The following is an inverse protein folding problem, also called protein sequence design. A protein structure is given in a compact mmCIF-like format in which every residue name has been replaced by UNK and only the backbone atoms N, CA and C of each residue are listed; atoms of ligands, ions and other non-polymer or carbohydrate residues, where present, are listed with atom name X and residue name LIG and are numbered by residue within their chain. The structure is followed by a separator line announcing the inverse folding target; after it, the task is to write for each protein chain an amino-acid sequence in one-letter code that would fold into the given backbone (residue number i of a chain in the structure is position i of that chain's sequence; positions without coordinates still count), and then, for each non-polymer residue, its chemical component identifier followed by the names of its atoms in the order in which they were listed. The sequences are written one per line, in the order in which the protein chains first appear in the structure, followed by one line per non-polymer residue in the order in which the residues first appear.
data_IF_639797084297
#
_entry.id   IF_639797084297
#
_cell.length_a   1.000
_cell.length_b   1.000
_cell.length_c   1.000
_cell.angle_alpha   90.00
_cell.angle_beta   90.00
_cell.angle_gamma   90.00
#
_symmetry.space_group_name_H-M   'P 1'
#
loop_
_entity.id
_entity.type
_entity.pdbx_description
1 polymer ?
#
# COMPACT_ATOMS: atom_id res chain seq x y z
N UNK A 1 51.44 14.59 -77.27
CA UNK A 1 51.38 13.65 -76.22
C UNK A 1 51.71 14.59 -75.24
N UNK A 2 51.24 15.06 -74.31
CA UNK A 2 51.54 16.21 -73.25
C UNK A 2 51.15 15.40 -71.80
N UNK A 3 52.10 15.03 -71.47
CA UNK A 3 52.14 14.44 -69.89
C UNK A 3 52.31 15.42 -68.75
N UNK A 4 50.94 14.82 -68.04
CA UNK A 4 50.65 15.55 -67.03
C UNK A 4 51.63 15.70 -66.11
N UNK A 5 51.91 17.11 -65.35
CA UNK A 5 53.14 17.80 -64.86
C UNK A 5 52.86 16.37 -62.72
N UNK A 6 53.96 15.90 -62.58
CA UNK A 6 53.99 15.92 -61.15
C UNK A 6 53.05 16.38 -60.25
N UNK A 7 53.00 17.12 -60.17
CA UNK A 7 52.23 18.41 -59.70
C UNK A 7 50.33 17.96 -59.60
N UNK A 8 50.28 18.38 -60.79
CA UNK A 8 48.54 17.75 -61.57
C UNK A 8 48.48 16.31 -60.75
N UNK A 9 49.35 15.63 -60.47
CA UNK A 9 48.64 14.25 -60.72
C UNK A 9 48.60 14.31 -58.59
N UNK A 10 49.45 15.03 -58.01
CA UNK A 10 49.13 15.25 -56.91
C UNK A 10 47.61 15.82 -56.73
N UNK A 11 47.48 16.85 -57.28
CA UNK A 11 46.42 17.50 -57.14
C UNK A 11 44.71 16.44 -57.23
N UNK A 12 45.55 15.65 -58.41
CA UNK A 12 44.04 15.05 -58.75
C UNK A 12 44.01 13.83 -57.87
N UNK A 13 45.22 12.92 -57.03
CA UNK A 13 45.32 12.18 -56.10
C UNK A 13 44.41 12.68 -54.63
N UNK A 14 45.12 13.61 -54.08
CA UNK A 14 44.57 14.58 -52.79
C UNK A 14 42.67 15.18 -53.13
N UNK A 15 42.39 15.40 -54.48
CA UNK A 15 40.67 15.18 -54.80
C UNK A 15 39.78 14.28 -54.78
N UNK A 16 40.33 13.17 -55.04
CA UNK A 16 40.16 11.89 -55.30
C UNK A 16 40.27 11.14 -53.47
N UNK A 17 41.08 11.38 -52.86
CA UNK A 17 41.24 10.99 -51.22
C UNK A 17 40.18 11.80 -50.83
N UNK A 18 39.88 13.20 -50.87
CA UNK A 18 38.80 14.13 -50.24
C UNK A 18 37.22 13.67 -50.54
N UNK A 19 37.16 13.52 -51.98
CA UNK A 19 36.03 12.78 -52.31
C UNK A 19 36.01 11.71 -51.50
N UNK A 20 36.51 10.55 -51.53
CA UNK A 20 36.54 9.77 -50.91
C UNK A 20 36.17 9.43 -48.90
N UNK A 21 37.04 10.81 -48.63
CA UNK A 21 36.91 11.22 -47.22
C UNK A 21 35.59 11.57 -46.76
N UNK A 22 34.96 12.28 -47.75
CA UNK A 22 34.00 12.91 -48.09
C UNK A 22 32.29 11.46 -47.56
N UNK A 23 32.66 10.89 -48.36
CA UNK A 23 31.63 9.60 -49.15
C UNK A 23 31.78 8.86 -47.85
N UNK A 24 33.10 8.70 -47.24
CA UNK A 24 33.07 8.15 -46.25
C UNK A 24 32.53 8.24 -44.85
N UNK A 25 32.34 9.84 -44.83
CA UNK A 25 31.93 10.77 -43.96
C UNK A 25 30.25 10.49 -43.94
N UNK A 26 29.52 10.59 -44.74
CA UNK A 26 28.62 10.79 -45.13
C UNK A 26 27.81 9.22 -45.14
N UNK A 27 28.74 8.63 -45.33
CA UNK A 27 28.37 7.26 -45.22
C UNK A 27 28.25 6.91 -43.66
N UNK A 28 29.36 6.90 -42.69
CA UNK A 28 28.82 7.51 -41.55
C UNK A 28 28.05 7.99 -40.31
N UNK A 29 27.58 8.91 -41.21
CA UNK A 29 26.59 9.87 -40.51
C UNK A 29 25.59 9.38 -41.14
N UNK A 30 25.48 8.12 -42.15
CA UNK A 30 23.86 7.35 -42.37
C UNK A 30 23.39 6.08 -41.36
N UNK A 31 25.12 5.73 -41.22
CA UNK A 31 24.98 4.54 -40.17
C UNK A 31 24.68 4.81 -38.92
N UNK A 32 24.80 6.18 -38.48
CA UNK A 32 24.75 6.72 -37.04
C UNK A 32 23.22 7.27 -36.88
N UNK A 33 22.53 7.72 -37.84
CA UNK A 33 21.19 7.98 -38.42
C UNK A 33 20.52 6.73 -38.15
N UNK A 34 21.01 5.59 -38.62
CA UNK A 34 19.87 4.35 -38.87
C UNK A 34 19.89 3.53 -37.75
N UNK A 35 21.14 3.74 -36.66
CA UNK A 35 21.65 3.51 -35.47
C UNK A 35 20.42 3.46 -34.26
N UNK A 36 20.48 5.38 -34.49
CA UNK A 36 19.59 5.78 -33.36
C UNK A 36 18.07 5.37 -33.88
N UNK A 37 17.57 5.87 -35.06
CA UNK A 37 16.36 4.98 -35.47
C UNK A 37 15.82 4.21 -34.94
N UNK A 38 16.85 2.69 -35.12
CA UNK A 38 16.47 1.89 -34.93
C UNK A 38 15.89 1.39 -32.85
N UNK A 39 17.06 2.10 -32.46
CA UNK A 39 17.26 2.57 -31.03
C UNK A 39 16.00 3.01 -30.05
N UNK A 40 15.74 4.47 -31.09
CA UNK A 40 14.24 4.98 -30.82
C UNK A 40 13.37 4.02 -30.81
N UNK A 41 12.81 3.29 -32.44
CA UNK A 41 11.90 2.64 -32.30
C UNK A 41 11.73 1.48 -31.37
N UNK A 42 13.38 1.01 -31.66
CA UNK A 42 13.14 -0.63 -30.12
C UNK A 42 12.82 0.14 -28.83
N UNK A 43 13.51 1.17 -28.15
CA UNK A 43 12.94 1.59 -26.93
C UNK A 43 11.76 1.70 -26.57
N UNK A 44 10.75 2.53 -27.74
CA UNK A 44 9.54 2.82 -27.20
C UNK A 44 8.07 1.42 -27.82
N UNK A 45 8.89 0.61 -28.46
CA UNK A 45 8.54 -0.66 -28.55
C UNK A 45 8.34 -1.62 -27.42
N UNK A 46 9.90 -1.63 -26.33
CA UNK A 46 9.99 -2.74 -25.33
C UNK A 46 8.73 -1.98 -24.33
N UNK A 47 9.16 -0.02 -24.08
CA UNK A 47 8.55 0.70 -22.56
C UNK A 47 6.90 0.26 -23.23
N UNK A 48 6.38 0.51 -24.37
CA UNK A 48 4.63 0.06 -24.88
C UNK A 48 4.20 -0.69 -24.66
N UNK A 49 5.01 -2.13 -24.70
CA UNK A 49 5.01 -3.72 -24.43
C UNK A 49 4.69 -3.83 -22.71
N UNK A 50 5.94 -3.29 -22.08
CA UNK A 50 5.84 -3.04 -20.70
C UNK A 50 5.05 -2.47 -20.12
N UNK A 51 3.91 -1.40 -20.13
CA UNK A 51 3.17 -0.63 -20.13
C UNK A 51 2.08 -1.09 -20.12
N UNK A 52 1.80 -2.16 -21.28
CA UNK A 52 0.55 -3.10 -21.85
C UNK A 52 0.70 -4.00 -20.91
N UNK A 53 1.33 -5.13 -21.00
CA UNK A 53 1.08 -6.21 -20.33
C UNK A 53 1.84 -6.66 -19.24
N UNK A 54 3.29 -6.30 -18.92
CA UNK A 54 3.62 -6.54 -17.53
C UNK A 54 3.57 -6.44 -16.42
N UNK A 55 2.82 -4.47 -16.35
CA UNK A 55 2.82 -4.32 -15.41
C UNK A 55 1.41 -4.89 -14.20
N UNK A 56 0.84 -5.34 -15.02
CA UNK A 56 -0.15 -5.77 -14.34
C UNK A 56 -0.04 -7.55 -13.27
N UNK A 57 1.25 -8.22 -13.90
CA UNK A 57 1.47 -9.22 -12.85
C UNK A 57 2.63 -8.66 -11.53
N UNK A 58 2.47 -7.23 -11.12
CA UNK A 58 3.93 -6.65 -10.61
C UNK A 58 2.20 -6.40 -9.53
N UNK A 59 0.93 -5.78 -9.93
CA UNK A 59 0.11 -5.10 -9.21
C UNK A 59 -0.82 -7.20 -8.96
N UNK A 60 -0.75 -7.93 -9.39
CA UNK A 60 -1.15 -8.80 -8.83
C UNK A 60 -0.56 -9.48 -7.81
N UNK A 61 0.93 -9.79 -7.93
CA UNK A 61 1.89 -10.78 -7.01
C UNK A 61 1.81 -9.51 -5.44
N UNK A 62 1.36 -8.16 -5.96
CA UNK A 62 1.84 -7.15 -4.49
C UNK A 62 0.54 -7.74 -3.65
N UNK A 63 -0.62 -7.47 -4.42
CA UNK A 63 -2.33 -7.58 -4.33
C UNK A 63 -2.69 -9.22 -3.05
N UNK A 64 -2.15 -10.30 -4.11
CA UNK A 64 -1.96 -11.54 -3.20
C UNK A 64 -1.07 -11.94 -2.31
N UNK A 65 -0.05 -11.05 -2.05
CA UNK A 65 0.34 -11.26 -1.12
C UNK A 65 0.13 -10.18 0.42
N UNK A 66 -0.73 -9.35 -0.09
CA UNK A 66 -1.87 -8.72 0.99
C UNK A 66 -2.44 -9.52 1.22
N UNK A 67 -3.54 -10.20 0.46
CA UNK A 67 -4.25 -11.17 0.45
C UNK A 67 -4.10 -12.32 1.77
N UNK A 68 -2.67 -13.07 1.37
CA UNK A 68 -2.25 -13.91 2.61
C UNK A 68 -2.25 -13.32 3.51
N UNK A 69 -1.50 -11.89 3.96
CA UNK A 69 -1.42 -11.48 5.52
C UNK A 69 -3.02 -11.36 6.07
N UNK A 70 -4.11 -10.67 5.23
CA UNK A 70 -5.03 -10.86 5.95
C UNK A 70 -5.61 -12.08 5.96
N UNK A 71 -5.52 -13.40 5.42
CA UNK A 71 -5.38 -14.92 5.73
C UNK A 71 -5.11 -15.10 7.16
N UNK A 72 -4.20 -15.01 7.37
CA UNK A 72 -3.25 -14.87 8.61
C UNK A 72 -3.94 -14.28 9.63
N UNK A 73 -4.16 -13.05 9.22
CA UNK A 73 -5.18 -12.17 10.70
C UNK A 73 -6.44 -12.43 11.06
N UNK A 74 -6.83 -13.33 10.04
CA UNK A 74 -8.24 -13.72 10.15
C UNK A 74 -8.09 -15.06 11.17
N UNK A 75 -7.38 -15.60 10.47
CA UNK A 75 -6.77 -17.10 11.49
C UNK A 75 -7.17 -17.55 13.17
N UNK A 76 -7.60 -18.24 13.76
CA UNK A 76 -7.64 -18.36 14.89
C UNK A 76 -6.81 -18.44 15.86
N UNK A 77 -5.37 -18.43 15.59
CA UNK A 77 -4.09 -18.58 16.04
C UNK A 77 -3.27 -17.88 14.85
N UNK A 78 -2.99 -16.86 15.21
CA UNK A 78 -1.82 -16.21 14.59
C UNK A 78 -0.53 -16.96 14.89
N UNK A 79 -0.09 -17.19 13.53
CA UNK A 79 1.11 -17.68 12.99
C UNK A 79 2.38 -16.68 13.31
N UNK A 80 3.17 -15.89 14.23
CA UNK A 80 3.85 -14.86 14.15
C UNK A 80 5.27 -15.07 13.08
N UNK A 81 5.51 -15.84 12.92
CA UNK A 81 7.00 -16.61 12.24
C UNK A 81 6.40 -16.65 10.54
N UNK A 82 5.11 -17.01 10.13
CA UNK A 82 4.82 -16.87 8.95
C UNK A 82 4.51 -15.61 8.34
N UNK A 83 3.56 -14.81 9.43
CA UNK A 83 3.44 -13.52 9.36
C UNK A 83 4.35 -12.29 9.18
N UNK A 84 5.46 -12.78 9.59
CA UNK A 84 6.32 -12.27 9.56
C UNK A 84 7.21 -12.12 8.19
N UNK A 85 7.36 -13.28 7.66
CA UNK A 85 7.93 -13.74 6.51
C UNK A 85 7.14 -13.24 5.68
N UNK A 86 5.22 -13.46 5.54
CA UNK A 86 4.39 -12.77 4.27
C UNK A 86 4.59 -11.56 4.32
N UNK A 87 4.79 -10.57 5.32
CA UNK A 87 4.75 -9.37 5.84
C UNK A 87 6.08 -8.59 4.94
N UNK A 88 7.38 -9.46 5.16
CA UNK A 88 8.90 -8.83 4.29
C UNK A 88 8.11 -9.44 2.69
N UNK A 89 7.85 -10.20 2.18
CA UNK A 89 7.36 -10.14 0.80
C UNK A 89 6.66 -9.41 0.27
N UNK A 90 5.29 -8.94 1.11
CA UNK A 90 4.61 -8.03 0.77
C UNK A 90 5.33 -6.79 0.79
N UNK A 91 6.24 -6.58 1.46
CA UNK A 91 7.30 -5.33 1.16
C UNK A 91 8.14 -5.06 -0.10
N UNK A 92 8.81 -6.08 -0.45
CA UNK A 92 9.42 -6.30 -1.16
C UNK A 92 9.08 -6.43 -2.57
N UNK A 93 8.07 -6.97 -3.03
CA UNK A 93 6.51 -7.11 -4.03
C UNK A 93 6.02 -5.50 -4.42
N UNK A 94 5.69 -4.31 -3.56
CA UNK A 94 5.36 -3.50 -3.45
C UNK A 94 6.69 -2.23 -3.50
N UNK A 95 7.70 -3.01 -3.28
CA UNK A 95 9.14 -2.32 -3.98
C UNK A 95 8.91 -2.52 -4.99
N UNK A 96 8.92 -3.59 -5.73
CA UNK A 96 9.03 -3.99 -7.15
C UNK A 96 8.30 -2.92 -7.69
N UNK A 97 6.79 -3.16 -7.28
CA UNK A 97 5.97 -2.71 -7.96
C UNK A 97 5.91 -0.95 -8.22
N UNK A 98 6.71 -0.44 -7.19
CA UNK A 98 6.85 1.04 -7.15
C UNK A 98 7.89 1.35 -8.45
N UNK A 99 9.04 0.21 -8.14
CA UNK A 99 10.05 0.48 -9.70
C UNK A 99 9.67 0.17 -10.86
N UNK A 100 8.80 -1.03 -10.62
CA UNK A 100 8.10 -1.31 -12.14
C UNK A 100 7.00 0.21 -13.07
N UNK A 101 6.46 1.25 -11.68
CA UNK A 101 6.23 2.54 -12.30
C UNK A 101 6.97 2.77 -12.52
N UNK A 102 8.20 3.50 -12.08
CA UNK A 102 8.98 3.98 -12.27
C UNK A 102 9.70 4.10 -13.64
N UNK A 103 9.93 2.50 -13.85
CA UNK A 103 10.39 2.26 -14.78
C UNK A 103 9.56 2.45 -16.56
N UNK A 104 8.12 2.45 -16.32
CA UNK A 104 7.18 2.73 -16.37
C UNK A 104 7.06 4.67 -17.42
N UNK A 105 7.30 4.77 -16.17
CA UNK A 105 7.58 6.40 -16.55
C UNK A 105 8.09 7.25 -17.52
N UNK A 106 9.03 6.12 -17.94
CA UNK A 106 9.79 6.75 -19.35
C UNK A 106 8.79 6.70 -20.25
N UNK A 107 7.84 6.05 -20.43
CA UNK A 107 7.33 6.41 -21.54
C UNK A 107 6.50 7.85 -21.90
N UNK A 108 6.51 8.52 -20.83
CA UNK A 108 6.02 9.61 -20.94
C UNK A 108 7.15 10.54 -21.28
N UNK A 109 7.87 10.06 -21.38
CA UNK A 109 9.13 11.20 -22.15
C UNK A 109 9.14 10.14 -23.63
N UNK A 110 9.37 9.24 -23.80
CA UNK A 110 9.81 8.79 -24.95
C UNK A 110 8.46 8.97 -26.29
N UNK A 111 7.40 9.32 -25.29
CA UNK A 111 5.83 8.60 -26.25
C UNK A 111 5.02 9.97 -25.62
N UNK A 112 5.60 11.07 -25.68
CA UNK A 112 4.55 12.16 -24.54
C UNK A 112 3.10 12.00 -25.45
N UNK A 113 1.99 11.88 -24.43
CA UNK A 113 0.38 12.54 -24.46
C UNK A 113 0.40 13.44 -24.74
N UNK A 114 -0.67 14.09 -25.98
CA UNK A 114 -0.50 15.63 -26.36
C UNK A 114 -1.15 16.39 -25.36
N UNK A 115 -0.58 17.43 -25.02
CA UNK A 115 -1.36 18.71 -24.46
C UNK A 115 -2.12 18.64 -23.50
N UNK A 116 -2.83 19.19 -22.76
CA UNK A 116 -3.98 19.59 -22.35
C UNK A 116 -4.45 20.88 -23.52
N UNK A 117 -5.22 21.09 -23.21
CA UNK A 117 -5.80 22.46 -23.61
C UNK A 117 -5.82 23.72 -23.02
N UNK A 118 -5.08 23.53 -22.14
CA UNK A 118 -4.58 24.64 -21.53
C UNK A 118 -2.81 24.83 -21.47
N UNK A 119 -1.99 23.55 -22.22
CA UNK A 119 -0.62 23.29 -22.34
C UNK A 119 0.00 23.05 -21.36
N UNK A 120 -0.78 22.61 -20.39
CA UNK A 120 -0.05 21.38 -19.40
C UNK A 120 0.31 19.93 -19.65
N UNK A 121 1.45 19.53 -19.14
CA UNK A 121 1.59 17.89 -20.34
C UNK A 121 0.79 16.99 -19.16
N UNK A 122 0.64 16.41 -20.33
CA UNK A 122 -0.29 15.01 -19.61
C UNK A 122 0.80 13.70 -19.54
N UNK A 123 0.80 13.11 -18.02
CA UNK A 123 1.05 11.95 -18.07
C UNK A 123 0.19 11.12 -17.93
N UNK A 124 1.18 9.74 -18.16
CA UNK A 124 -0.29 8.53 -17.76
C UNK A 124 -0.31 8.04 -16.79
N UNK A 125 -1.73 7.48 -16.71
CA UNK A 125 -2.29 7.00 -15.25
C UNK A 125 -1.49 5.62 -14.94
N UNK A 126 -0.97 6.01 -13.53
CA UNK A 126 -0.11 4.40 -13.17
C UNK A 126 -1.05 3.21 -13.00
N UNK A 127 -0.32 2.37 -14.00
CA UNK A 127 -1.14 0.95 -13.52
C UNK A 127 -0.73 0.17 -12.66
N UNK A 128 0.31 0.83 -11.73
CA UNK A 128 1.11 -0.12 -10.98
C UNK A 128 1.69 0.84 -9.63
N UNK A 129 1.30 0.96 -8.67
CA UNK A 129 1.98 2.26 -7.99
C UNK A 129 2.71 1.00 -6.36
N UNK A 130 3.57 1.89 -5.67
CA UNK A 130 3.67 1.48 -3.83
C UNK A 130 2.93 2.04 -3.68
N UNK A 131 1.96 1.35 -2.74
CA UNK A 131 0.81 0.91 -1.21
C UNK A 131 1.22 1.43 -0.33
N UNK A 132 2.02 0.39 0.13
CA UNK A 132 2.70 -0.01 1.69
C UNK A 132 3.48 0.40 2.14
N UNK A 133 3.93 1.62 1.26
CA UNK A 133 5.64 2.04 1.55
C UNK A 133 5.62 2.48 3.07
N UNK A 134 4.61 2.94 3.41
CA UNK A 134 4.78 3.62 4.99
C UNK A 134 4.11 2.81 6.16
N UNK A 135 3.32 1.40 5.46
CA UNK A 135 2.76 0.61 6.41
C UNK A 135 3.86 -0.37 7.25
N UNK A 136 4.27 -0.05 8.51
CA UNK A 136 5.28 -1.67 9.05
C UNK A 136 4.36 -2.41 10.17
N UNK A 137 5.57 -3.74 10.45
CA UNK A 137 4.58 -4.56 10.85
C UNK A 137 4.04 -4.72 12.56
N UNK A 138 4.50 -3.39 12.88
CA UNK A 138 4.30 -3.40 14.51
C UNK A 138 3.03 -2.74 14.09
N UNK A 139 2.15 -1.73 13.32
CA UNK A 139 1.19 -0.70 12.67
C UNK A 139 0.13 -2.17 12.47
N UNK A 140 0.54 -3.01 11.54
CA UNK A 140 -0.17 -4.29 10.97
C UNK A 140 -0.71 -5.10 12.45
N UNK A 141 0.20 -5.59 12.70
CA UNK A 141 -0.37 -6.12 14.37
C UNK A 141 -0.72 -5.49 14.97
N UNK A 142 -1.18 -4.12 15.85
CA UNK A 142 -1.56 -3.86 16.17
C UNK A 142 -3.64 -3.28 15.76
N UNK A 143 -2.89 -3.38 14.73
CA UNK A 143 -4.63 -3.74 13.57
C UNK A 143 -5.33 -4.53 13.98
N UNK A 144 -4.10 -6.18 13.63
CA UNK A 144 -4.95 -7.50 13.56
C UNK A 144 -5.65 -7.59 15.25
N UNK A 145 -4.39 -7.03 16.16
CA UNK A 145 -5.25 -7.33 17.83
C UNK A 145 -6.24 -6.19 18.10
N UNK A 146 -6.40 -5.02 17.60
CA UNK A 146 -7.56 -4.33 17.67
C UNK A 146 -8.94 -4.84 17.22
N UNK A 147 -8.94 -5.33 15.87
CA UNK A 147 -9.75 -5.95 15.31
C UNK A 147 -10.38 -7.20 15.93
N UNK A 148 -9.74 -7.89 16.69
CA UNK A 148 -10.31 -9.27 17.10
C UNK A 148 -10.60 -9.12 18.66
N UNK A 149 -10.13 -7.94 19.31
CA UNK A 149 -10.24 -7.44 20.85
C UNK A 149 -11.86 -6.77 20.22
N UNK A 150 -12.43 -6.47 19.07
CA UNK A 150 -13.71 -5.30 18.59
C UNK A 150 -14.29 -6.58 18.13
N UNK A 151 -13.94 -7.62 17.71
CA UNK A 151 -15.04 -8.92 17.13
C UNK A 151 -15.12 -9.73 18.18
N UNK A 152 -14.28 -9.42 19.34
CA UNK A 152 -14.30 -10.24 20.96
C UNK A 152 -15.67 -9.64 21.46
N UNK A 153 -15.46 -8.35 21.80
CA UNK A 153 -16.42 -7.03 22.09
C UNK A 153 -17.74 -7.24 21.77
N UNK A 154 -18.12 -7.07 20.58
CA UNK A 154 -19.40 -7.20 19.46
C UNK A 154 -20.02 -8.47 19.86
N UNK A 155 -19.44 -9.88 19.55
CA UNK A 155 -19.95 -10.90 20.33
C UNK A 155 -20.48 -11.14 21.46
N UNK A 156 -19.45 -10.57 22.63
CA UNK A 156 -20.39 -10.49 24.08
C UNK A 156 -21.42 -9.89 24.05
N UNK A 157 -21.31 -8.45 23.49
CA UNK A 157 -22.63 -7.46 23.71
C UNK A 157 -23.90 -8.52 22.92
N UNK A 158 -23.80 -9.00 21.69
CA UNK A 158 -24.93 -9.76 21.06
C UNK A 158 -25.59 -10.60 22.45
N UNK A 159 -24.29 -11.39 22.81
CA UNK A 159 -24.50 -12.16 23.91
C UNK A 159 -25.51 -12.21 25.02
N UNK A 160 -25.22 -10.39 25.66
CA UNK A 160 -25.65 -10.35 26.66
C UNK A 160 -27.19 -9.32 26.27
N UNK A 161 -27.09 -9.03 25.19
CA UNK A 161 -28.68 -8.58 24.19
C UNK A 161 -29.16 -9.68 23.95
N UNK A 162 -29.14 -10.58 23.82
CA UNK A 162 -29.66 -12.33 23.58
C UNK A 162 -30.34 -12.68 25.17
N UNK A 163 -29.54 -12.27 26.01
CA UNK A 163 -29.79 -12.65 27.34
C UNK A 163 -31.10 -11.53 27.65
N UNK A 164 -30.72 -10.97 28.16
CA UNK A 164 -31.57 -9.79 28.36
C UNK A 164 -32.91 -10.08 27.43
N UNK A 165 -33.06 -10.03 26.27
CA UNK A 165 -34.16 -10.26 25.22
C UNK A 165 -34.81 -11.58 26.41
N UNK A 166 -34.44 -12.70 26.52
CA UNK A 166 -34.47 -13.83 26.86
C UNK A 166 -35.41 -13.69 28.27
N UNK A 167 -34.74 -13.09 29.12
CA UNK A 167 -35.08 -12.58 30.61
C UNK A 167 -36.29 -11.75 30.92
N UNK A 168 -36.82 -10.82 29.69
CA UNK A 168 -38.04 -10.18 29.49
C UNK A 168 -38.88 -10.62 28.85
N UNK A 169 -38.27 -11.60 27.79
CA UNK A 169 -39.70 -12.25 27.21
C UNK A 169 -40.43 -13.64 28.51
N UNK A 170 -39.35 -14.27 29.59
CA UNK A 170 -39.85 -14.94 30.44
C UNK A 170 -40.45 -13.99 31.27
N UNK A 171 -39.84 -13.05 32.06
CA UNK A 171 -41.13 -12.15 32.72
C UNK A 171 -42.45 -11.58 32.33
N UNK A 172 -42.09 -11.30 30.93
CA UNK A 172 -43.61 -11.45 29.95
C UNK A 172 -44.58 -12.19 29.76
N UNK A 173 -44.11 -13.59 30.30
CA UNK A 173 -44.86 -14.65 29.68
C UNK A 173 -45.39 -14.95 30.95
N UNK A 174 -44.50 -14.98 31.76
CA UNK A 174 -44.79 -15.08 33.40
C UNK A 174 -46.14 -14.12 34.35
N UNK A 175 -46.14 -13.10 33.73
CA UNK A 175 -47.20 -12.19 34.26
C UNK A 175 -48.11 -12.36 33.31
N UNK A 176 -48.06 -12.75 31.68
CA UNK A 176 -49.45 -13.18 31.17
C UNK A 176 -49.90 -14.13 31.60
N UNK A 177 -49.06 -15.15 32.22
CA UNK A 177 -49.49 -16.61 33.50
C UNK A 177 -50.72 -16.39 34.48
N UNK A 178 -49.67 -15.61 35.09
CA UNK A 178 -50.35 -14.35 36.70
C UNK A 178 -51.78 -14.29 35.97
N UNK A 179 -51.90 -12.89 35.16
CA UNK A 179 -52.92 -12.67 34.48
C UNK A 179 -54.25 -13.10 34.20
N UNK A 180 -53.65 -14.15 33.28
CA UNK A 180 -54.87 -15.88 33.10
C UNK A 180 -55.31 -16.09 34.26
N UNK A 181 -54.73 -16.73 35.57
CA UNK A 181 -55.26 -17.23 36.87
C UNK A 181 -55.63 -15.76 37.59
N UNK A 182 -55.85 -14.41 37.13
CA UNK A 182 -56.70 -14.02 37.73
C UNK A 182 -55.56 -13.56 39.37
N UNK A 183 -54.41 -13.84 39.53
CA UNK A 183 -53.46 -12.85 40.33
C UNK A 183 -53.02 -11.93 39.83
N UNK A 184 -52.66 -11.02 40.83
CA UNK A 184 -51.98 -9.89 40.59
C UNK A 184 -50.70 -9.77 40.02
N UNK A 185 -50.11 -9.43 38.80
CA UNK A 185 -48.52 -8.79 38.51
C UNK A 185 -48.29 -8.57 39.85
N UNK A 186 -46.78 -9.38 39.98
CA UNK A 186 -45.77 -9.17 40.68
C UNK A 186 -44.89 -7.94 39.87
N UNK A 187 -45.28 -7.19 40.80
CA UNK A 187 -44.55 -5.98 40.57
C UNK A 187 -43.81 -5.32 41.30
N UNK A 188 -42.23 -6.17 41.66
CA UNK A 188 -41.47 -5.47 42.29
C UNK A 188 -40.96 -4.29 41.46
N UNK A 189 -40.83 -3.54 42.01
CA UNK A 189 -40.49 -2.10 41.49
C UNK A 189 -38.89 -1.65 42.05
N UNK A 190 -38.06 -1.88 40.99
CA UNK A 190 -36.83 -1.78 40.67
C UNK A 190 -36.36 -0.87 42.13
N UNK A 191 -34.91 -1.40 42.31
CA UNK A 191 -34.12 0.00 43.04
C UNK A 191 -33.53 1.17 41.70
N UNK A 192 -33.99 2.55 42.51
CA UNK A 192 -33.25 3.38 41.55
C UNK A 192 -32.23 3.05 41.56
N UNK A 193 -31.58 4.21 40.11
CA UNK A 193 -30.07 3.83 39.79
C UNK A 193 -29.12 4.36 40.86
N UNK A 194 -29.50 5.86 41.48
CA UNK A 194 -29.07 6.25 42.72
C UNK A 194 -28.82 4.88 43.63
N UNK A 195 -29.72 4.27 44.30
CA UNK A 195 -29.73 3.57 44.97
C UNK A 195 -28.94 2.31 44.74
N UNK A 196 -28.52 2.04 43.64
CA UNK A 196 -27.58 1.16 42.74
C UNK A 196 -26.35 1.79 43.24
N UNK A 197 -26.37 2.98 43.00
CA UNK A 197 -25.07 3.63 42.77
C UNK A 197 -23.96 3.62 43.90
N UNK A 198 -25.50 4.17 45.43
CA UNK A 198 -24.69 3.92 46.93
C UNK A 198 -24.36 3.11 47.39
N UNK A 199 -25.14 1.77 46.39
CA UNK A 199 -24.92 0.41 47.04
C UNK A 199 -23.49 -0.23 46.68
N UNK A 200 -23.56 0.33 45.18
CA UNK A 200 -22.00 -0.63 44.46
C UNK A 200 -20.93 0.17 45.21
N UNK A 201 -20.72 1.39 45.89
CA UNK A 201 -19.63 2.00 45.92
C UNK A 201 -18.96 2.54 45.39
N UNK A 202 -17.83 4.01 44.94
CA UNK A 202 -17.53 4.20 43.88
C UNK A 202 -16.34 2.67 43.75
N UNK A 203 -16.17 2.18 42.56
CA UNK A 203 -15.36 1.08 42.50
C UNK A 203 -13.61 1.87 42.86
N UNK A 204 -12.66 1.23 43.74
CA UNK A 204 -11.66 1.94 43.54
C UNK A 204 -10.46 1.94 42.24
N UNK A 205 -10.81 2.57 41.28
CA UNK A 205 -10.44 2.53 40.32
C UNK A 205 -8.79 2.73 41.45
N UNK A 206 -8.09 2.01 40.61
CA UNK A 206 -6.73 2.14 41.01
C UNK A 206 -5.87 2.78 40.13
N UNK A 207 -5.75 4.14 40.77
CA UNK A 207 -5.40 5.27 40.16
C UNK A 207 -3.88 4.81 39.95
N UNK A 208 -3.35 4.42 40.61
CA UNK A 208 -1.96 4.15 40.51
C UNK A 208 -1.75 3.06 38.84
N UNK A 209 -2.99 1.67 38.98
CA UNK A 209 -2.99 1.86 37.78
C UNK A 209 -3.58 2.13 36.81
N UNK A 210 -3.68 3.52 36.59
CA UNK A 210 -4.50 3.84 36.01
C UNK A 210 -3.15 5.43 35.14
N UNK A 211 -2.49 5.61 36.52
CA UNK A 211 -1.19 6.72 36.51
C UNK A 211 0.05 5.78 35.46
N UNK A 212 0.03 4.42 36.00
CA UNK A 212 0.86 3.63 35.77
C UNK A 212 0.76 3.27 33.80
N UNK A 213 -0.16 3.00 33.39
CA UNK A 213 -0.83 2.88 32.08
C UNK A 213 -0.74 3.91 31.31
N UNK A 214 -0.94 5.63 32.15
CA UNK A 214 -0.76 6.28 31.17
C UNK A 214 0.20 7.01 31.23
N UNK A 215 1.54 6.87 32.04
CA UNK A 215 3.06 7.21 32.21
C UNK A 215 3.68 5.91 31.15
N UNK A 216 3.01 4.80 31.46
CA UNK A 216 3.74 3.90 30.15
C UNK A 216 3.54 4.39 29.10
N UNK A 217 2.37 4.40 28.97
CA UNK A 217 1.36 5.06 27.46
C UNK A 217 2.42 6.29 26.81
N UNK A 218 2.55 7.52 27.68
CA UNK A 218 3.88 8.48 27.61
C UNK A 218 5.02 8.05 27.25
N UNK A 219 5.74 7.12 27.87
CA UNK A 219 7.03 6.77 27.54
C UNK A 219 7.07 6.27 26.11
N UNK A 220 6.00 5.03 25.97
CA UNK A 220 6.17 4.52 24.16
C UNK A 220 5.82 5.15 23.60
N UNK A 221 4.88 6.45 23.33
CA UNK A 221 4.82 8.35 22.34
C UNK A 221 6.19 8.38 22.60
N UNK A 222 6.86 8.34 23.32
CA UNK A 222 8.50 9.13 23.58
C UNK A 222 9.76 8.42 23.04
N UNK A 223 9.31 7.25 23.04
CA UNK A 223 10.62 6.34 22.39
C UNK A 223 9.86 6.25 20.93
N UNK A 224 8.80 5.98 20.09
CA UNK A 224 8.25 5.80 19.11
C UNK A 224 9.03 7.04 18.74
N UNK A 225 8.67 8.71 18.90
CA UNK A 225 9.05 10.03 18.19
C UNK A 225 10.34 9.66 18.46
N UNK A 226 11.28 9.67 19.35
CA UNK A 226 12.50 8.97 18.87
C UNK A 226 13.26 8.27 18.17
N UNK A 227 12.02 6.59 17.75
CA UNK A 227 12.35 6.32 16.39
C UNK A 227 12.49 7.01 15.20
N UNK A 228 11.26 7.62 15.50
CA UNK A 228 10.61 8.22 13.79
C UNK A 228 11.53 9.50 13.14
N UNK A 229 12.22 10.07 14.49
CA UNK A 229 13.58 11.22 14.50
C UNK A 229 14.80 10.99 14.27
N UNK A 230 14.88 9.41 14.45
CA UNK A 230 16.27 8.37 13.95
C UNK A 230 16.25 7.91 12.44
N UNK A 231 14.91 7.58 12.07
CA UNK A 231 14.53 7.12 11.02
C UNK A 231 14.71 8.62 9.98
N UNK A 232 13.91 9.83 10.40
CA UNK A 232 14.09 10.67 9.55
C UNK A 232 15.27 11.25 9.10
N UNK A 233 16.43 10.98 10.44
CA UNK A 233 18.10 11.45 10.32
C UNK A 233 18.59 10.14 9.14
N UNK A 234 18.30 9.02 8.99
CA UNK A 234 18.80 8.09 7.95
C UNK A 234 19.47 7.33 8.21
N UNK A 235 19.17 7.13 9.67
CA UNK A 235 19.88 5.73 10.25
C UNK A 235 19.44 4.98 10.54
#
# INVERSE_FOLDING_TARGET
MTKSSPTQDIAAQLAKAEAEAARLREHAAAIAEAEQTARDATELRYYRGFYGTQLDGYRERRDAAMAKLDELAAADRLDLAEAVAAFGELQRLDARAGAAAAHAGRLDHIDPLPDRHNGAPRTRPPRVQRLYAGLTFTAWLDGVIAGRAQAAHDRHLAELQAQATRVIDEAAATAREQAANGEPAATDTPASIRELAEQAGTPAIDEQAVAVAGLRRAELNAEQAKLDQLVAQGN
#
